data_IF_124338433742
#
_entry.id   IF_124338433742
#
_cell.length_a   1.000
_cell.length_b   1.000
_cell.length_c   1.000
_cell.angle_alpha   90.00
_cell.angle_beta   90.00
_cell.angle_gamma   90.00
#
_symmetry.space_group_name_H-M   'P 1'
#
loop_
_entity.id
_entity.type
_entity.pdbx_description
1 polymer ?
#
# COMPACT_ATOMS: atom_id res chain seq x y z
N UNK A 1 -20.22 -21.52 -0.20
CA UNK A 1 -19.69 -22.66 -1.33
C UNK A 1 -18.54 -21.94 -1.76
N UNK A 2 -17.21 -22.40 -1.58
CA UNK A 2 -16.06 -22.24 -2.82
C UNK A 2 -16.13 -23.05 -3.61
N UNK A 3 -15.77 -22.34 -5.39
CA UNK A 3 -16.43 -23.05 -6.22
C UNK A 3 -15.23 -24.02 -6.12
N UNK A 4 -16.22 -25.48 -5.86
CA UNK A 4 -15.32 -26.95 -5.95
C UNK A 4 -14.74 -27.37 -7.67
N UNK A 5 -14.02 -26.78 -8.34
CA UNK A 5 -13.69 -26.71 -9.62
C UNK A 5 -12.73 -26.10 -9.84
N UNK A 6 -12.25 -24.99 -9.33
CA UNK A 6 -11.31 -23.54 -9.73
C UNK A 6 -10.05 -24.40 -9.57
N UNK A 7 -8.83 -24.20 -11.09
CA UNK A 7 -7.78 -24.97 -10.56
C UNK A 7 -7.09 -24.02 -9.58
N UNK A 8 -6.46 -25.21 -8.35
CA UNK A 8 -5.19 -24.48 -7.08
C UNK A 8 -3.84 -24.24 -7.65
N UNK A 9 -3.38 -23.34 -7.73
CA UNK A 9 -1.97 -23.11 -7.76
C UNK A 9 -1.52 -22.76 -6.53
N UNK A 10 -0.03 -23.40 -6.62
CA UNK A 10 0.86 -22.93 -5.36
C UNK A 10 2.03 -22.06 -5.69
N UNK A 11 2.23 -20.97 -5.18
CA UNK A 11 2.89 -20.27 -5.83
C UNK A 11 4.11 -19.79 -4.49
N UNK A 12 5.75 -19.39 -4.63
CA UNK A 12 6.39 -19.26 -3.70
C UNK A 12 5.79 -17.55 -3.21
N UNK A 13 5.58 -17.50 -2.18
CA UNK A 13 6.01 -15.97 -1.43
C UNK A 13 7.55 -15.54 -1.06
N UNK A 14 7.70 -14.49 -1.34
CA UNK A 14 9.46 -14.24 -1.10
C UNK A 14 9.20 -12.59 -0.69
N UNK A 15 9.75 -12.05 0.05
CA UNK A 15 9.28 -10.21 0.80
C UNK A 15 10.19 -9.63 -0.27
N UNK A 16 9.61 -8.61 -0.43
CA UNK A 16 10.21 -7.19 -1.26
C UNK A 16 12.22 -7.33 -0.89
N UNK A 17 12.03 -6.87 0.14
CA UNK A 17 13.60 -7.06 0.50
C UNK A 17 14.62 -7.90 -0.31
N UNK A 18 14.04 -9.28 0.20
CA UNK A 18 14.52 -10.15 -0.45
C UNK A 18 15.06 -10.25 -2.46
N UNK A 19 13.78 -9.98 -2.91
CA UNK A 19 13.50 -9.70 -4.57
C UNK A 19 14.58 -8.59 -5.24
N UNK A 20 14.52 -7.53 -3.90
CA UNK A 20 15.29 -6.68 -4.66
C UNK A 20 16.59 -6.89 -3.94
N UNK A 21 17.43 -7.30 -3.26
CA UNK A 21 18.88 -7.97 -2.84
C UNK A 21 19.44 -8.43 -4.32
N UNK A 22 18.08 -9.84 -4.23
CA UNK A 22 18.28 -10.64 -5.44
C UNK A 22 18.89 -10.08 -6.64
N UNK A 23 17.89 -9.43 -7.17
CA UNK A 23 17.89 -8.65 -8.38
C UNK A 23 19.22 -7.55 -8.21
N UNK A 24 19.43 -7.51 -7.15
CA UNK A 24 20.94 -5.91 -7.02
C UNK A 24 19.71 -4.53 -7.55
N UNK A 25 18.90 -4.61 -7.38
CA UNK A 25 17.99 -3.09 -7.59
C UNK A 25 18.32 -2.11 -6.43
N UNK A 26 18.63 -1.10 -7.25
CA UNK A 26 19.44 0.03 -5.94
C UNK A 26 17.97 1.12 -5.72
N UNK A 27 18.10 1.96 -4.90
CA UNK A 27 17.22 3.04 -4.95
C UNK A 27 17.55 4.12 -5.40
N UNK A 28 16.58 5.34 -5.15
CA UNK A 28 15.75 5.44 -4.21
C UNK A 28 14.17 4.43 -4.76
N UNK A 29 13.04 3.89 -4.29
CA UNK A 29 12.48 3.45 -4.94
C UNK A 29 10.58 4.23 -5.29
N UNK A 30 10.25 3.66 -5.49
CA UNK A 30 8.85 4.04 -5.47
C UNK A 30 7.99 2.60 -5.69
N UNK A 31 7.37 2.55 -4.47
CA UNK A 31 6.53 1.26 -4.17
C UNK A 31 5.08 1.09 -3.91
N UNK A 32 4.71 0.30 -5.06
CA UNK A 32 2.93 0.63 -5.67
C UNK A 32 2.19 -0.88 -4.72
N UNK A 33 1.37 -0.93 -4.25
CA UNK A 33 0.65 -1.84 -3.57
C UNK A 33 -0.83 -2.13 -4.42
N UNK A 34 -1.21 -3.22 -4.80
CA UNK A 34 -2.65 -3.45 -5.21
C UNK A 34 -2.44 -4.83 -5.73
N UNK A 35 -2.49 -5.86 -3.78
CA UNK A 35 -2.65 -7.18 -3.93
C UNK A 35 -3.80 -7.65 -3.35
N UNK A 36 -5.02 -6.87 -3.03
CA UNK A 36 -6.12 -7.33 -2.97
C UNK A 36 -6.32 -7.82 -1.20
N UNK A 37 -5.51 -7.54 -0.34
CA UNK A 37 -5.94 -7.68 1.34
C UNK A 37 -4.55 -8.21 1.58
N UNK A 38 -3.12 -8.10 0.96
CA UNK A 38 -1.79 -8.56 1.55
C UNK A 38 -0.92 -7.57 1.90
N UNK A 39 -1.29 -6.34 2.03
CA UNK A 39 -0.47 -5.13 1.70
C UNK A 39 0.22 -4.91 2.76
N UNK A 40 -0.13 -5.41 4.25
CA UNK A 40 0.08 -5.47 5.64
C UNK A 40 1.45 -6.58 5.65
N UNK A 41 1.01 -7.64 5.16
CA UNK A 41 2.26 -8.89 4.80
C UNK A 41 3.50 -8.13 4.51
N UNK A 42 2.89 -7.82 3.30
CA UNK A 42 4.17 -7.49 2.34
C UNK A 42 4.94 -6.00 2.69
N UNK A 43 4.54 -5.25 3.25
CA UNK A 43 4.85 -4.16 4.29
C UNK A 43 5.94 -4.62 5.47
N UNK A 44 5.54 -5.84 5.30
CA UNK A 44 6.13 -6.69 6.90
C UNK A 44 7.98 -7.15 6.21
N UNK A 45 7.59 -7.51 4.97
CA UNK A 45 8.74 -7.68 4.36
C UNK A 45 9.37 -7.10 3.71
N UNK A 46 9.24 -5.88 3.75
CA UNK A 46 9.45 -4.99 3.20
C UNK A 46 10.67 -3.91 3.90
N UNK A 47 11.54 -3.91 5.28
CA UNK A 47 12.01 -3.05 5.98
C UNK A 47 13.02 -2.19 5.30
N UNK A 48 13.83 -2.64 4.09
CA UNK A 48 14.59 -2.36 4.36
C UNK A 48 14.73 -1.77 2.56
N UNK A 49 13.79 -2.05 1.66
CA UNK A 49 13.42 -1.51 0.78
C UNK A 49 12.61 -0.20 1.21
N UNK A 50 11.85 -0.06 2.17
CA UNK A 50 11.07 0.93 2.83
C UNK A 50 11.87 2.52 3.77
N UNK A 51 13.48 1.84 3.46
CA UNK A 51 14.44 2.60 4.63
C UNK A 51 14.90 3.47 3.19
N UNK A 52 14.81 3.02 2.00
CA UNK A 52 15.25 3.64 0.79
C UNK A 52 13.95 4.05 -0.15
N UNK A 53 12.55 4.33 -0.17
CA UNK A 53 11.65 4.58 -0.64
C UNK A 53 10.96 5.94 -0.68
N UNK A 54 11.34 6.75 -1.68
CA UNK A 54 10.86 7.86 -1.79
C UNK A 54 9.62 8.20 -1.82
N UNK A 55 8.40 6.73 -2.54
CA UNK A 55 6.99 7.36 -2.69
C UNK A 55 6.30 6.19 -1.97
N UNK A 56 5.62 5.80 -1.52
CA UNK A 56 4.98 4.98 -1.58
C UNK A 56 3.07 4.76 -1.89
N UNK A 57 2.82 3.92 -2.52
CA UNK A 57 1.60 3.72 -3.29
C UNK A 57 0.65 2.72 -3.01
N UNK A 58 -0.42 2.82 -2.40
CA UNK A 58 -1.25 1.87 -1.49
C UNK A 58 -2.69 1.87 -2.37
N UNK A 59 -3.56 0.92 -2.97
CA UNK A 59 -4.82 0.63 -3.11
C UNK A 59 -5.62 0.19 -1.84
N UNK A 60 -6.17 1.76 -1.46
CA UNK A 60 -6.66 1.09 -0.06
C UNK A 60 -8.14 0.99 -0.04
N UNK A 61 -9.03 0.74 0.64
CA UNK A 61 -10.37 0.07 0.75
C UNK A 61 -11.53 0.61 1.69
N UNK A 62 -12.41 0.65 1.24
CA UNK A 62 -13.27 1.52 2.61
C UNK A 62 -14.09 0.48 3.33
N UNK A 63 -14.66 -0.96 2.32
CA UNK A 63 -14.88 -1.96 3.22
C UNK A 63 -14.22 -2.97 3.57
N UNK A 64 -14.44 -3.97 3.80
CA UNK A 64 -13.63 -5.29 4.69
C UNK A 64 -12.88 -5.21 5.47
N UNK A 65 -12.66 -6.10 5.81
CA UNK A 65 -11.88 -5.81 7.37
C UNK A 65 -11.07 -4.83 7.92
N UNK A 66 -11.73 -4.29 8.79
CA UNK A 66 -11.32 -3.39 9.56
C UNK A 66 -9.66 -2.57 9.14
N UNK A 67 -8.48 -3.62 9.35
CA UNK A 67 -7.44 -3.67 9.34
C UNK A 67 -7.12 -2.91 7.88
N UNK A 68 -7.79 -3.60 6.82
CA UNK A 68 -7.92 -3.13 5.53
C UNK A 68 -8.11 -1.83 4.99
N UNK A 69 -8.84 -1.41 5.68
CA UNK A 69 -10.10 -0.47 5.56
C UNK A 69 -9.01 1.01 5.67
N UNK A 70 -9.24 1.81 4.67
CA UNK A 70 -7.98 2.85 4.33
C UNK A 70 -7.60 3.79 5.75
N UNK A 71 -8.78 3.95 6.78
CA UNK A 71 -8.11 4.53 8.16
C UNK A 71 -7.25 3.93 9.03
N UNK A 72 -7.60 2.67 8.90
CA UNK A 72 -6.45 1.78 9.87
C UNK A 72 -5.18 1.65 8.98
N UNK A 73 -5.21 1.41 7.91
CA UNK A 73 -3.73 1.39 7.12
C UNK A 73 -3.29 2.35 6.81
N UNK A 74 -3.46 3.91 6.72
CA UNK A 74 -2.85 5.10 7.17
C UNK A 74 -2.30 4.78 8.15
N UNK A 75 -3.19 4.67 9.33
CA UNK A 75 -2.70 5.13 10.27
C UNK A 75 -1.23 4.01 10.54
N UNK A 76 -1.01 2.21 10.21
CA UNK A 76 -0.25 1.99 9.77
C UNK A 76 1.00 2.15 8.93
N UNK A 77 0.58 3.01 8.27
CA UNK A 77 1.56 3.35 6.62
C UNK A 77 2.48 4.36 7.83
N UNK A 78 1.88 6.10 8.82
CA UNK A 78 2.21 6.52 9.09
C UNK A 78 3.20 5.98 10.20
N UNK A 79 2.75 4.89 11.35
CA UNK A 79 3.56 4.18 12.40
C UNK A 79 5.20 3.63 11.57
N UNK A 80 4.91 3.67 9.95
CA UNK A 80 5.97 3.22 9.27
C UNK A 80 6.95 4.42 8.83
N UNK A 81 7.01 5.72 9.45
CA UNK A 81 7.44 6.99 9.04
C UNK A 81 7.00 7.73 8.07
N UNK A 82 5.99 7.39 7.32
CA UNK A 82 5.34 8.02 6.03
C UNK A 82 4.34 8.99 6.00
N UNK A 83 4.18 9.60 5.66
CA UNK A 83 2.95 10.78 5.60
C UNK A 83 2.00 10.98 4.22
N UNK A 84 1.18 10.51 4.02
CA UNK A 84 -0.80 10.60 3.36
C UNK A 84 -0.34 12.19 2.13
N UNK A 85 -0.27 12.33 1.21
CA UNK A 85 0.04 13.48 0.93
C UNK A 85 -0.82 13.79 -0.47
N UNK A 86 -1.32 12.86 -1.14
CA UNK A 86 -2.28 12.87 -2.11
C UNK A 86 -2.95 11.28 -2.58
N UNK A 87 -4.19 11.48 -3.16
CA UNK A 87 -5.30 10.44 -4.19
C UNK A 87 -5.10 10.47 -5.15
N UNK A 88 -5.63 9.02 -5.86
CA UNK A 88 -5.94 8.98 -6.96
C UNK A 88 -6.96 8.00 -7.31
N UNK A 89 -7.56 8.37 -8.47
CA UNK A 89 -8.71 7.04 -9.02
C UNK A 89 -9.98 6.46 -7.72
N UNK A 90 -10.57 7.37 -7.69
CA UNK A 90 -11.04 6.79 -6.52
C UNK A 90 -12.58 5.92 -7.11
N UNK A 91 -12.66 4.60 -7.20
CA UNK A 91 -13.53 3.92 -7.40
C UNK A 91 -15.32 3.75 -6.85
N UNK A 92 -16.25 3.82 -7.54
CA UNK A 92 -17.07 3.71 -6.75
C UNK A 92 -18.10 2.53 -7.03
N UNK A 93 -18.90 1.77 -5.78
CA UNK A 93 -19.35 0.45 -6.27
C UNK A 93 -20.72 1.09 -7.46
N UNK A 94 -20.85 0.09 -8.27
CA UNK A 94 -21.79 -0.24 -9.17
C UNK A 94 -23.40 0.13 -8.71
N UNK A 95 -23.59 -0.37 -7.45
CA UNK A 95 -24.79 -0.31 -7.26
C UNK A 95 -25.68 0.67 -6.16
N UNK A 96 -24.75 1.35 -5.77
CA UNK A 96 -24.95 2.51 -4.28
C UNK A 96 -24.04 3.37 -5.18
N UNK A 97 -23.18 3.61 -5.63
CA UNK A 97 -22.26 4.61 -6.26
C UNK A 97 -20.95 5.33 -4.73
N UNK A 98 -21.68 4.35 -3.83
CA UNK A 98 -21.02 4.41 -2.47
C UNK A 98 -18.89 4.39 -3.09
N UNK A 99 -18.32 5.07 -2.26
CA UNK A 99 -16.84 5.00 -1.97
C UNK A 99 -16.14 3.38 -1.95
N UNK A 100 -15.23 2.86 -2.85
CA UNK A 100 -14.99 1.79 -2.92
C UNK A 100 -13.84 1.50 -2.33
N UNK A 101 -12.46 2.02 -3.15
CA UNK A 101 -11.23 1.98 -3.04
C UNK A 101 -10.43 3.34 -3.70
N UNK A 102 -9.65 3.60 -3.32
CA UNK A 102 -8.91 4.43 -3.45
C UNK A 102 -6.90 4.41 -3.97
N UNK A 103 -6.49 5.08 -4.64
CA UNK A 103 -4.76 4.83 -4.35
C UNK A 103 -4.76 6.03 -3.34
N UNK A 104 -3.61 5.92 -2.45
CA UNK A 104 -3.04 6.90 -1.22
C UNK A 104 -1.84 6.83 -1.85
N UNK A 105 -1.64 8.26 -1.96
CA UNK A 105 0.43 8.33 -2.02
C UNK A 105 1.06 9.40 -0.46
N UNK A 106 1.83 8.54 -0.35
CA UNK A 106 2.59 8.58 1.04
C UNK A 106 4.04 8.87 0.43
N UNK A 107 4.48 9.61 0.98
CA UNK A 107 5.89 9.99 1.54
C UNK A 107 6.51 9.81 2.97
N UNK A 108 8.23 9.81 2.69
CA UNK A 108 8.38 10.31 4.18
C UNK A 108 8.20 11.81 5.04
N UNK A 109 7.56 11.18 6.35
CA UNK A 109 7.62 12.66 6.94
C UNK A 109 8.71 13.58 6.93
N UNK A 110 9.72 13.19 6.75
CA UNK A 110 11.06 14.13 6.99
C UNK A 110 11.06 15.23 5.65
N UNK A 111 10.34 14.37 5.11
CA UNK A 111 10.12 15.50 3.73
C UNK A 111 9.29 16.58 3.45
N UNK A 112 9.76 18.02 3.14
CA UNK A 112 8.85 19.38 2.97
C UNK A 112 7.28 19.30 2.83
N UNK A 113 6.94 18.66 1.98
CA UNK A 113 5.41 18.39 1.15
C UNK A 113 4.97 17.56 2.50
N UNK A 114 5.05 16.77 3.37
CA UNK A 114 4.88 16.18 4.53
C UNK A 114 5.01 17.32 6.12
N UNK A 115 5.21 18.40 5.85
CA UNK A 115 6.46 19.40 6.89
C UNK A 115 5.32 20.01 6.71
N UNK A 116 4.98 20.71 6.03
CA UNK A 116 4.43 22.10 5.26
C UNK A 116 3.03 21.86 5.87
N UNK A 117 2.43 23.13 7.10
CA UNK A 117 1.04 22.82 7.48
C UNK A 117 -0.08 23.45 7.19
N UNK A 118 0.25 24.41 5.98
CA UNK A 118 -0.07 25.57 5.75
C UNK A 118 -1.11 25.02 4.07
N UNK A 119 -1.89 25.85 4.12
CA UNK A 119 -2.55 25.46 2.69
C UNK A 119 -2.01 26.74 1.97
N UNK A 120 -1.59 27.35 2.03
CA UNK A 120 -1.28 29.08 1.83
C UNK A 120 0.25 29.07 1.91
#
# INVERSE_FOLDING_TARGET
MPNAGAPQWTVRQVSLDREVERLSFEGPFLVKLDTHGTEREILAGAHRVLENCDLLVIEMYNYGEDSRRFPAMCQHVESLGFHCIDMAEPMYRDHDRAFWQVDFFFVRKERPEALYPSFR
#
